data_IF_859581372272
#
_entry.id   IF_859581372272
#
_cell.length_a   1.000
_cell.length_b   1.000
_cell.length_c   1.000
_cell.angle_alpha   90.00
_cell.angle_beta   90.00
_cell.angle_gamma   90.00
#
_symmetry.space_group_name_H-M   'P 1'
#
loop_
_entity.id
_entity.type
_entity.pdbx_description
1 polymer ?
#
# COMPACT_ATOMS: atom_id res chain seq x y z
N UNK A 1 7.46 -9.38 -6.11
CA UNK A 1 8.88 -9.09 -5.70
C UNK A 1 9.00 -8.48 -3.68
N UNK A 2 8.22 -7.44 -3.49
CA UNK A 2 8.22 -6.86 -2.22
C UNK A 2 7.49 -8.09 -0.90
N UNK A 3 6.86 -8.80 -1.57
CA UNK A 3 6.11 -9.51 -0.63
C UNK A 3 6.77 -10.54 0.22
N UNK A 4 8.04 -10.94 -0.21
CA UNK A 4 9.26 -11.54 0.24
C UNK A 4 10.15 -11.46 1.71
N UNK A 5 10.36 -10.20 1.30
CA UNK A 5 11.08 -9.01 2.17
C UNK A 5 10.55 -8.67 3.38
N UNK A 6 9.63 -8.33 3.97
CA UNK A 6 8.90 -8.50 5.25
C UNK A 6 9.00 -9.93 5.67
N UNK A 7 8.61 -10.55 4.91
CA UNK A 7 8.92 -11.88 5.73
C UNK A 7 9.97 -12.01 6.07
N UNK A 8 11.27 -12.00 5.22
CA UNK A 8 12.33 -12.50 5.83
C UNK A 8 12.60 -11.48 6.92
N UNK A 9 12.41 -10.31 6.98
CA UNK A 9 12.59 -9.44 8.36
C UNK A 9 11.95 -10.16 9.43
N UNK A 10 11.05 -10.65 9.07
CA UNK A 10 10.53 -11.15 10.75
C UNK A 10 11.14 -12.93 11.04
N UNK A 11 11.16 -13.65 9.99
CA UNK A 11 12.12 -14.45 10.23
C UNK A 11 13.12 -14.48 10.64
N UNK A 12 13.97 -13.45 10.10
CA UNK A 12 15.56 -12.82 10.73
C UNK A 12 15.45 -12.73 11.98
N UNK A 13 14.25 -11.93 12.47
CA UNK A 13 13.89 -11.19 13.45
C UNK A 13 13.94 -12.44 14.49
N UNK A 14 12.97 -13.28 14.24
CA UNK A 14 12.91 -14.87 14.97
C UNK A 14 14.07 -15.19 14.87
N UNK A 15 14.57 -15.40 14.25
CA UNK A 15 16.38 -16.42 14.19
C UNK A 15 17.08 -15.90 15.14
N UNK A 16 17.24 -14.57 15.44
CA UNK A 16 18.54 -13.84 16.32
C UNK A 16 17.55 -13.98 17.70
N UNK A 17 16.03 -14.15 17.61
CA UNK A 17 15.69 -14.32 19.38
C UNK A 17 16.08 -15.82 19.62
N UNK A 18 16.06 -16.47 18.83
CA UNK A 18 15.52 -17.91 19.50
C UNK A 18 17.20 -18.99 19.43
N UNK A 19 18.21 -17.66 18.43
CA UNK A 19 19.21 -18.65 18.83
C UNK A 19 20.30 -18.23 19.95
N UNK A 20 20.49 -17.10 20.77
CA UNK A 20 20.60 -17.25 22.19
C UNK A 20 20.05 -18.36 23.61
N UNK A 21 18.36 -17.92 22.91
CA UNK A 21 17.81 -19.00 23.93
C UNK A 21 18.47 -20.36 23.74
N UNK A 22 18.22 -21.04 22.35
CA UNK A 22 18.88 -22.19 22.45
C UNK A 22 20.10 -22.23 22.75
N UNK A 23 21.00 -21.30 22.95
CA UNK A 23 22.69 -20.88 23.39
C UNK A 23 22.78 -21.53 24.36
N UNK A 24 21.76 -20.64 25.22
CA UNK A 24 21.60 -20.89 26.93
C UNK A 24 21.12 -22.12 27.14
N UNK A 25 20.04 -22.69 26.63
CA UNK A 25 19.38 -24.00 27.16
C UNK A 25 20.64 -25.26 26.77
N UNK A 26 21.04 -25.06 25.60
CA UNK A 26 22.41 -25.66 25.63
C UNK A 26 23.41 -26.10 26.58
N UNK A 27 23.83 -24.82 26.97
CA UNK A 27 25.12 -24.79 28.21
C UNK A 27 24.38 -25.34 29.81
N UNK A 28 23.08 -25.28 29.82
CA UNK A 28 21.69 -25.35 31.04
C UNK A 28 22.00 -27.07 31.27
N UNK A 29 21.84 -27.14 29.95
CA UNK A 29 21.84 -28.91 29.93
C UNK A 29 22.88 -30.15 29.56
N UNK A 30 23.98 -28.77 29.36
CA UNK A 30 25.73 -29.93 30.05
C UNK A 30 25.96 -29.97 30.58
N UNK A 31 25.73 -31.27 31.53
CA UNK A 31 26.55 -31.75 32.83
C UNK A 31 28.29 -31.72 32.63
N UNK A 32 28.24 -30.23 33.92
CA UNK A 32 29.84 -30.27 34.26
C UNK A 32 30.02 -31.21 35.40
N UNK A 33 30.68 -32.36 34.72
CA UNK A 33 31.19 -33.40 35.59
C UNK A 33 32.32 -32.36 37.18
N UNK A 34 32.33 -32.57 37.80
CA UNK A 34 32.42 -32.10 39.11
C UNK A 34 33.77 -32.98 39.59
N UNK A 35 35.29 -32.92 39.32
CA UNK A 35 36.36 -33.97 39.03
C UNK A 35 36.57 -33.74 40.47
N UNK A 36 37.02 -34.96 41.23
CA UNK A 36 37.52 -34.96 42.54
C UNK A 36 39.12 -34.55 42.44
N UNK A 37 39.60 -33.93 43.79
CA UNK A 37 40.99 -33.81 43.72
C UNK A 37 41.65 -34.77 43.47
N UNK A 38 41.50 -35.90 44.38
CA UNK A 38 42.29 -37.17 43.77
C UNK A 38 42.12 -37.78 42.91
N UNK A 39 41.52 -37.50 41.78
CA UNK A 39 41.68 -37.52 39.98
C UNK A 39 41.73 -36.43 39.20
N UNK A 40 42.63 -35.38 39.71
CA UNK A 40 42.47 -34.36 39.48
C UNK A 40 44.56 -34.38 39.37
N UNK A 41 44.67 -34.93 40.20
CA UNK A 41 46.09 -35.16 40.42
C UNK A 41 47.01 -36.42 39.82
N UNK A 42 45.61 -37.59 39.05
CA UNK A 42 46.41 -38.63 38.45
C UNK A 42 46.06 -38.62 36.81
N UNK A 43 45.64 -36.91 36.51
CA UNK A 43 45.67 -36.68 35.16
C UNK A 43 46.48 -36.29 34.57
N UNK A 44 46.75 -36.91 33.09
CA UNK A 44 48.03 -36.48 32.38
C UNK A 44 47.87 -34.77 32.16
N UNK A 45 48.75 -34.26 31.96
CA UNK A 45 49.15 -33.07 31.79
C UNK A 45 48.52 -32.70 30.46
N UNK A 46 48.12 -33.40 29.29
CA UNK A 46 47.20 -33.32 28.25
C UNK A 46 45.58 -32.88 28.77
N UNK A 47 45.43 -33.50 29.97
CA UNK A 47 44.19 -33.62 30.19
C UNK A 47 43.88 -32.67 31.43
N UNK A 48 44.68 -32.63 32.14
CA UNK A 48 45.01 -30.58 32.84
C UNK A 48 44.84 -29.57 31.66
N UNK A 49 45.10 -29.53 30.80
CA UNK A 49 45.56 -28.59 30.08
C UNK A 49 44.43 -27.93 28.94
N UNK A 50 43.97 -29.40 28.76
CA UNK A 50 42.49 -29.68 27.98
C UNK A 50 41.41 -28.92 28.99
N UNK A 51 41.34 -29.61 30.56
CA UNK A 51 40.10 -29.04 31.33
C UNK A 51 40.40 -27.62 31.64
N UNK A 52 41.21 -26.90 31.38
CA UNK A 52 42.03 -25.57 31.99
C UNK A 52 41.37 -24.58 30.80
N UNK A 53 41.62 -25.25 29.29
CA UNK A 53 40.67 -24.47 28.70
C UNK A 53 39.36 -24.79 28.43
N UNK A 54 39.11 -25.64 28.43
CA UNK A 54 37.11 -25.84 28.78
C UNK A 54 36.92 -24.87 30.02
N UNK A 55 37.26 -24.85 31.07
CA UNK A 55 37.11 -23.92 31.99
C UNK A 55 37.30 -21.87 31.30
N UNK A 56 38.26 -21.79 30.97
CA UNK A 56 38.47 -20.78 30.12
C UNK A 56 37.32 -20.01 29.03
N UNK A 57 36.94 -21.61 28.32
CA UNK A 57 35.63 -21.26 27.17
C UNK A 57 34.35 -21.41 28.07
N UNK A 58 34.16 -22.14 29.24
CA UNK A 58 33.23 -22.00 30.21
C UNK A 58 33.11 -19.80 30.97
N UNK A 59 34.26 -19.88 31.49
CA UNK A 59 34.22 -18.30 31.97
C UNK A 59 34.02 -17.33 30.73
N UNK A 60 34.08 -17.66 29.86
CA UNK A 60 33.96 -16.32 28.43
C UNK A 60 32.67 -16.61 28.19
N UNK A 61 32.13 -17.80 27.95
CA UNK A 61 30.29 -17.93 27.85
C UNK A 61 30.11 -17.67 28.33
N UNK A 62 29.95 -17.88 30.05
CA UNK A 62 29.22 -17.15 31.05
C UNK A 62 29.18 -15.72 31.06
N UNK A 63 30.17 -15.12 31.02
CA UNK A 63 30.41 -13.77 31.47
C UNK A 63 29.68 -12.62 30.05
N UNK A 64 29.99 -13.11 28.79
CA UNK A 64 29.56 -12.53 27.57
C UNK A 64 28.73 -12.55 26.86
N UNK A 65 28.19 -14.16 27.12
CA UNK A 65 26.77 -14.63 26.39
C UNK A 65 25.31 -13.69 26.65
N UNK A 66 25.26 -13.54 28.34
CA UNK A 66 24.70 -12.60 28.48
C UNK A 66 24.01 -11.70 27.46
N UNK A 67 25.19 -10.81 27.48
CA UNK A 67 25.60 -9.60 27.25
C UNK A 67 25.39 -9.49 25.96
N UNK A 68 25.70 -10.63 25.14
CA UNK A 68 25.27 -10.79 23.18
C UNK A 68 24.03 -10.89 23.35
N UNK A 69 23.36 -11.92 24.17
CA UNK A 69 22.11 -12.42 24.05
C UNK A 69 20.90 -11.46 23.96
N UNK A 70 21.48 -10.35 25.16
CA UNK A 70 20.17 -9.29 25.32
C UNK A 70 20.59 -8.47 24.05
N UNK A 71 21.60 -7.93 23.28
CA UNK A 71 21.54 -6.90 22.28
C UNK A 71 21.34 -8.20 21.32
N UNK A 72 21.57 -9.53 20.81
CA UNK A 72 20.61 -10.14 19.45
C UNK A 72 18.94 -10.04 19.75
N UNK A 73 18.18 -9.95 20.94
CA UNK A 73 17.22 -10.16 21.41
C UNK A 73 16.58 -8.57 20.76
N UNK A 74 17.52 -7.99 21.41
CA UNK A 74 16.92 -6.44 21.29
C UNK A 74 16.44 -6.12 19.71
N UNK A 75 18.22 -6.44 19.39
CA UNK A 75 18.14 -6.14 17.85
C UNK A 75 16.91 -7.32 17.23
N UNK A 76 16.50 -8.31 17.38
CA UNK A 76 16.00 -9.00 16.38
C UNK A 76 14.36 -8.71 16.76
N UNK A 77 13.47 -7.69 18.18
CA UNK A 77 12.75 -7.15 18.36
C UNK A 77 12.30 -6.08 17.35
N UNK A 78 13.64 -5.21 17.19
CA UNK A 78 13.83 -3.96 16.42
C UNK A 78 13.43 -4.33 15.09
N UNK A 79 13.95 -5.51 14.53
CA UNK A 79 13.61 -6.15 13.11
C UNK A 79 12.44 -6.61 12.87
N UNK A 80 11.77 -7.38 13.54
CA UNK A 80 10.18 -7.57 13.61
C UNK A 80 9.35 -6.39 13.64
N UNK A 81 9.87 -5.57 14.38
CA UNK A 81 8.33 -4.13 14.68
C UNK A 81 8.44 -3.88 13.00
N UNK A 82 9.81 -3.49 12.67
CA UNK A 82 10.11 -2.72 11.78
C UNK A 82 9.59 -3.55 10.38
N UNK A 83 9.54 -4.99 10.31
CA UNK A 83 8.62 -5.82 9.48
C UNK A 83 7.19 -6.18 9.45
N UNK A 84 6.71 -5.83 10.47
CA UNK A 84 4.82 -5.72 11.09
C UNK A 84 4.90 -4.27 10.96
N UNK A 85 5.33 -3.46 10.94
CA UNK A 85 5.07 -2.04 10.15
C UNK A 85 4.57 -1.95 9.02
N UNK A 86 5.69 -2.24 8.52
CA UNK A 86 5.69 -2.24 6.50
C UNK A 86 4.70 -3.12 6.30
N UNK A 87 4.49 -4.66 6.67
CA UNK A 87 3.49 -5.25 6.15
C UNK A 87 2.16 -4.71 6.41
N UNK A 88 2.11 -4.04 7.98
CA UNK A 88 0.79 -3.51 7.72
C UNK A 88 0.40 -2.12 6.73
N UNK A 89 1.39 -1.37 7.04
CA UNK A 89 1.11 -0.72 5.35
C UNK A 89 0.79 -1.53 4.29
N UNK A 90 1.04 -2.07 3.97
CA UNK A 90 0.74 -2.91 2.36
C UNK A 90 -0.24 -4.11 2.53
N UNK A 91 -0.61 -4.11 3.73
CA UNK A 91 -2.06 -5.14 3.92
C UNK A 91 -2.67 -3.88 3.53
N UNK A 92 -3.06 -2.54 4.73
CA UNK A 92 -3.92 -1.64 4.46
C UNK A 92 -4.22 -1.11 2.69
N UNK A 93 -2.78 -1.19 2.28
CA UNK A 93 -3.52 -0.45 0.68
C UNK A 93 -3.80 -1.77 -0.18
N UNK A 94 -3.34 -2.67 -0.05
CA UNK A 94 -4.22 -3.83 -0.63
C UNK A 94 -5.27 -3.83 -0.19
N UNK A 95 -6.09 -4.07 1.39
CA UNK A 95 -7.42 -3.88 1.71
C UNK A 95 -8.00 -2.71 0.74
N UNK A 96 -7.60 -1.56 0.66
CA UNK A 96 -8.28 -0.43 -0.11
C UNK A 96 -8.04 -0.41 -1.74
N UNK A 97 -7.14 -1.20 -2.39
CA UNK A 97 -7.32 -1.68 -3.49
C UNK A 97 -8.30 -2.82 -3.64
N UNK A 98 -8.72 -3.88 -2.82
CA UNK A 98 -9.42 -4.87 -2.88
C UNK A 98 -10.81 -4.43 -3.22
N UNK A 99 -10.73 -3.81 -2.01
CA UNK A 99 -12.78 -2.71 -1.52
C UNK A 99 -13.01 -1.89 -2.66
N UNK A 100 -11.77 -0.91 -3.49
CA UNK A 100 -12.27 -0.87 -4.91
C UNK A 100 -12.43 -1.10 -5.85
N UNK A 101 -12.13 -2.54 -5.99
CA UNK A 101 -12.26 -3.41 -7.44
C UNK A 101 -13.42 -3.95 -7.05
N UNK A 102 -13.90 -4.44 -5.81
CA UNK A 102 -15.07 -4.79 -5.56
C UNK A 102 -15.97 -4.26 -5.42
N UNK A 103 -15.90 -2.79 -5.21
CA UNK A 103 -17.14 -1.52 -5.61
C UNK A 103 -17.64 -2.27 -7.36
N UNK A 104 -15.96 -1.51 -7.83
CA UNK A 104 -15.84 -1.32 -9.47
C UNK A 104 -16.85 -2.09 -9.82
N UNK A 105 -16.34 -3.22 -9.81
CA UNK A 105 -17.21 -4.56 -10.39
C UNK A 105 -18.97 -4.37 -10.44
N UNK A 106 -18.74 -3.83 -8.66
CA UNK A 106 -20.51 -4.50 -8.30
C UNK A 106 -21.36 -3.12 -9.01
N UNK A 107 -20.57 -1.67 -9.36
CA UNK A 107 -21.52 -0.96 -9.89
C UNK A 107 -21.31 -0.95 -11.75
N UNK A 108 -21.10 -2.03 -12.18
CA UNK A 108 -20.55 -2.65 -13.93
C UNK A 108 -19.48 -1.94 -14.36
N UNK A 109 -18.69 -0.82 -13.63
CA UNK A 109 -17.81 -0.11 -14.20
C UNK A 109 -16.71 -0.14 -14.83
N UNK A 110 -16.39 -0.02 -15.84
CA UNK A 110 -14.89 -0.05 -16.91
C UNK A 110 -14.51 0.95 -16.71
N UNK A 111 -13.03 1.03 -16.57
CA UNK A 111 -12.63 2.33 -16.90
C UNK A 111 -11.45 2.36 -18.16
N UNK A 112 -11.71 3.34 -18.40
CA UNK A 112 -11.46 4.06 -19.89
C UNK A 112 -10.20 3.08 -20.49
N UNK A 113 -9.24 2.90 -21.18
CA UNK A 113 -7.95 2.65 -21.82
C UNK A 113 -7.58 4.39 -22.01
N UNK A 114 -5.95 4.22 -22.30
CA UNK A 114 -5.73 5.54 -22.48
C UNK A 114 -5.99 6.49 -24.12
N UNK A 115 -6.36 5.22 -25.00
CA UNK A 115 -6.85 5.53 -26.22
C UNK A 115 -7.49 6.45 -25.92
N UNK A 116 -8.85 5.70 -25.26
CA UNK A 116 -10.56 5.79 -24.86
C UNK A 116 -10.34 6.97 -24.69
N UNK A 117 -9.60 7.28 -23.22
CA UNK A 117 -9.61 8.98 -22.87
C UNK A 117 -9.27 10.14 -23.58
N UNK A 118 -8.14 10.19 -24.93
CA UNK A 118 -7.93 10.83 -25.66
C UNK A 118 -8.99 10.87 -26.38
N UNK A 119 -9.41 9.84 -27.06
CA UNK A 119 -10.71 10.15 -27.60
C UNK A 119 -11.38 10.79 -27.58
N UNK A 120 -12.13 10.21 -25.85
CA UNK A 120 -13.67 11.28 -25.57
C UNK A 120 -13.20 12.84 -25.11
N UNK A 121 -11.83 13.01 -24.81
CA UNK A 121 -11.30 14.24 -24.33
C UNK A 121 -11.53 15.18 -26.13
N UNK A 122 -10.98 14.50 -26.95
CA UNK A 122 -11.10 14.80 -28.53
C UNK A 122 -12.60 15.28 -29.04
N UNK A 123 -13.20 14.51 -28.65
CA UNK A 123 -14.94 14.38 -28.99
C UNK A 123 -15.60 15.71 -28.16
N UNK A 124 -15.08 15.87 -27.16
CA UNK A 124 -15.58 16.80 -26.08
C UNK A 124 -15.50 18.45 -26.29
N UNK A 125 -14.14 18.42 -27.10
CA UNK A 125 -13.25 19.89 -27.67
C UNK A 125 -14.16 19.84 -28.91
N UNK A 126 -14.33 18.65 -30.02
CA UNK A 126 -15.06 19.15 -31.31
C UNK A 126 -16.18 20.05 -30.61
N UNK A 127 -17.20 19.31 -30.54
CA UNK A 127 -18.23 19.51 -29.99
C UNK A 127 -18.27 20.53 -29.10
N UNK A 128 -17.59 21.38 -28.55
CA UNK A 128 -17.81 22.72 -27.67
C UNK A 128 -17.13 24.13 -29.02
N UNK A 129 -16.74 23.60 -29.96
CA UNK A 129 -16.40 24.14 -31.36
C UNK A 129 -17.48 24.86 -32.10
N UNK A 130 -18.64 24.11 -31.87
CA UNK A 130 -19.12 23.98 -33.41
C UNK A 130 -18.70 23.38 -34.61
N UNK A 131 -18.00 22.32 -34.74
CA UNK A 131 -17.69 21.17 -35.72
C UNK A 131 -16.14 22.12 -36.18
N UNK A 132 -15.06 22.48 -35.51
CA UNK A 132 -13.53 22.41 -36.10
C UNK A 132 -13.25 21.23 -36.47
N UNK A 133 -13.08 20.49 -36.91
CA UNK A 133 -12.47 19.07 -37.88
C UNK A 133 -11.25 19.26 -37.40
N UNK A 134 -10.63 20.09 -36.71
CA UNK A 134 -8.85 19.93 -35.86
C UNK A 134 -8.75 20.72 -34.72
N UNK A 135 -9.04 19.60 -33.54
CA UNK A 135 -8.28 19.66 -32.39
C UNK A 135 -6.77 19.70 -32.40
N UNK A 136 -6.53 20.17 -31.97
CA UNK A 136 -4.69 20.81 -31.33
C UNK A 136 -4.62 19.55 -30.97
N UNK A 137 -3.79 18.93 -30.47
CA UNK A 137 -2.87 18.06 -30.10
C UNK A 137 -2.51 18.69 -28.42
N UNK A 138 -2.27 19.91 -28.73
CA UNK A 138 -1.74 20.59 -27.23
C UNK A 138 -3.04 20.45 -26.35
N UNK A 139 -3.99 20.95 -27.03
CA UNK A 139 -5.51 21.04 -26.45
C UNK A 139 -6.09 19.72 -25.61
N UNK A 140 -5.52 18.84 -26.10
CA UNK A 140 -6.35 17.56 -25.61
C UNK A 140 -5.29 17.24 -24.61
N UNK A 141 -4.04 17.49 -24.27
CA UNK A 141 -2.67 17.20 -24.01
C UNK A 141 -2.94 18.42 -23.17
N UNK A 142 -3.28 19.42 -22.58
CA UNK A 142 -3.91 21.15 -22.06
C UNK A 142 -5.03 20.47 -20.69
N UNK A 143 -5.95 19.56 -21.47
CA UNK A 143 -7.18 19.01 -21.13
C UNK A 143 -6.91 17.80 -20.19
N UNK A 144 -5.96 16.45 -20.45
CA UNK A 144 -6.28 15.76 -19.87
C UNK A 144 -5.12 16.41 -18.44
N UNK A 145 -4.00 17.15 -18.53
CA UNK A 145 -3.26 18.11 -17.17
C UNK A 145 -4.03 18.24 -16.15
N UNK A 146 -5.50 19.04 -16.97
CA UNK A 146 -6.51 19.88 -15.55
C UNK A 146 -7.34 18.50 -15.17
N UNK A 147 -7.78 17.69 -16.18
CA UNK A 147 -8.38 16.95 -14.87
C UNK A 147 -7.43 15.93 -14.27
N UNK A 148 -6.61 16.06 -14.66
CA UNK A 148 -5.39 15.08 -13.86
C UNK A 148 -5.22 16.25 -12.69
N UNK A 149 -5.03 17.03 -12.85
CA UNK A 149 -4.79 18.28 -11.48
C UNK A 149 -5.63 18.37 -10.34
N UNK A 150 -7.47 18.39 -11.06
CA UNK A 150 -8.42 17.74 -10.19
C UNK A 150 -8.33 16.73 -9.45
N UNK A 151 -8.35 15.68 -10.23
CA UNK A 151 -8.12 14.03 -9.55
C UNK A 151 -7.13 14.04 -8.63
N UNK A 152 -6.23 14.52 -8.66
CA UNK A 152 -5.21 15.01 -7.94
C UNK A 152 -5.51 15.71 -6.56
N UNK A 153 -6.28 16.50 -6.81
CA UNK A 153 -6.65 17.41 -5.53
C UNK A 153 -7.87 16.83 -4.64
N UNK A 154 -8.68 16.18 -5.64
CA UNK A 154 -10.25 15.72 -4.87
C UNK A 154 -9.29 14.52 -4.36
N UNK A 155 -8.82 13.66 -4.94
CA UNK A 155 -7.91 12.49 -4.16
C UNK A 155 -7.64 12.78 -2.93
N UNK A 156 -6.88 14.00 -2.38
CA UNK A 156 -5.88 14.46 -1.37
C UNK A 156 -6.91 14.49 -0.59
N UNK A 157 -8.26 15.06 -0.97
CA UNK A 157 -9.45 15.83 0.00
C UNK A 157 -10.29 15.25 0.52
N UNK A 158 -10.63 14.19 -0.18
CA UNK A 158 -11.60 13.32 -0.32
C UNK A 158 -11.48 11.86 0.06
N UNK A 159 -10.09 11.59 0.20
CA UNK A 159 -9.29 10.16 0.76
C UNK A 159 -10.14 9.23 1.45
N UNK A 160 -10.33 10.29 2.65
CA UNK A 160 -10.96 9.80 4.31
C UNK A 160 -12.58 8.17 3.63
N UNK A 161 -13.18 9.48 2.83
CA UNK A 161 -14.88 9.40 2.55
C UNK A 161 -14.97 8.61 1.94
N UNK A 162 -13.99 9.07 0.52
CA UNK A 162 -14.09 8.40 -0.72
C UNK A 162 -13.24 7.26 -1.53
N UNK A 163 -13.45 7.18 -2.05
CA UNK A 163 -12.69 5.56 -3.37
C UNK A 163 -13.13 6.70 -4.81
N UNK A 164 -11.98 7.58 -5.23
CA UNK A 164 -12.15 7.99 -6.17
C UNK A 164 -11.56 7.42 -7.36
N UNK A 165 -12.04 7.32 -8.74
CA UNK A 165 -12.09 6.70 -9.60
C UNK A 165 -12.13 7.74 -10.94
N UNK A 166 -10.74 7.63 -11.67
CA UNK A 166 -10.90 8.78 -13.01
C UNK A 166 -11.53 7.92 -14.34
N UNK A 167 -12.27 8.58 -15.30
CA UNK A 167 -12.91 7.95 -16.55
C UNK A 167 -13.17 6.70 -16.58
N UNK A 168 -14.28 6.55 -15.86
CA UNK A 168 -15.34 5.77 -15.71
C UNK A 168 -15.97 5.63 -17.06
N UNK A 169 -16.31 4.04 -17.56
CA UNK A 169 -18.15 4.06 -18.29
C UNK A 169 -18.28 3.41 -17.55
N UNK A 170 -19.44 3.97 -17.02
CA UNK A 170 -21.26 3.09 -16.51
C UNK A 170 -22.17 3.07 -17.35
N UNK A 171 -22.80 1.82 -17.75
CA UNK A 171 -23.97 1.64 -18.88
C UNK A 171 -23.08 2.64 -20.08
N UNK A 172 -24.19 3.36 -20.24
CA UNK A 172 -23.65 4.08 -21.31
C UNK A 172 -22.70 5.51 -21.58
N UNK A 173 -22.57 6.01 -20.24
CA UNK A 173 -22.00 7.39 -20.06
C UNK A 173 -21.13 7.35 -19.38
N UNK A 174 -20.13 8.43 -19.67
CA UNK A 174 -18.60 8.02 -19.51
C UNK A 174 -18.48 9.41 -18.44
N UNK A 175 -17.39 9.30 -17.31
CA UNK A 175 -18.01 10.10 -16.40
C UNK A 175 -16.21 10.71 -15.69
N UNK A 176 -15.51 11.48 -15.83
CA UNK A 176 -14.73 12.23 -15.69
C UNK A 176 -14.07 11.78 -13.92
N UNK A 177 -14.41 11.68 -12.89
CA UNK A 177 -14.49 11.48 -11.78
C UNK A 177 -15.26 11.32 -11.14
N UNK A 178 -15.46 9.65 -10.23
CA UNK A 178 -16.46 9.16 -9.76
C UNK A 178 -15.98 8.77 -8.23
N UNK A 179 -16.73 9.62 -7.54
CA UNK A 179 -16.02 9.50 -5.64
C UNK A 179 -17.29 8.29 -5.13
N UNK A 180 -16.51 7.14 -4.73
CA UNK A 180 -17.26 5.74 -4.47
C UNK A 180 -16.97 6.22 -2.96
N UNK A 181 -18.11 6.54 -1.91
CA UNK A 181 -18.74 6.38 -0.54
C UNK A 181 -17.74 5.05 0.06
N UNK A 182 -17.22 5.07 0.99
CA UNK A 182 -16.72 4.11 1.71
C UNK A 182 -17.89 3.51 2.43
N UNK A 183 -18.39 4.17 3.16
CA UNK A 183 -19.93 3.91 3.93
C UNK A 183 -21.18 3.87 3.69
N UNK A 184 -21.16 4.70 2.69
CA UNK A 184 -22.62 4.92 2.53
C UNK A 184 -22.98 4.35 0.77
N UNK A 185 -24.17 4.49 0.26
CA UNK A 185 -24.53 4.43 -0.77
C UNK A 185 -24.60 5.90 -1.75
N UNK A 186 -24.57 6.90 -1.16
CA UNK A 186 -24.54 8.14 -1.82
C UNK A 186 -22.78 9.11 -2.25
N UNK A 187 -22.67 8.72 -3.34
CA UNK A 187 -21.51 8.62 -4.35
C UNK A 187 -21.31 10.43 -4.99
N UNK A 188 -20.12 10.89 -5.38
CA UNK A 188 -20.15 12.01 -5.83
C UNK A 188 -19.78 12.08 -7.92
N UNK A 189 -20.27 12.75 -8.14
CA UNK A 189 -19.72 12.71 -9.49
C UNK A 189 -19.60 14.28 -9.52
N UNK A 190 -17.93 14.32 -10.56
CA UNK A 190 -17.22 15.57 -10.96
C UNK A 190 -17.44 15.58 -12.53
N UNK A 191 -17.76 16.13 -13.04
CA UNK A 191 -17.87 17.01 -14.36
C UNK A 191 -17.13 17.99 -14.73
N UNK A 192 -15.92 18.10 -15.61
CA UNK A 192 -14.63 18.89 -15.52
C UNK A 192 -14.71 19.05 -17.08
N UNK A 193 -15.01 20.83 -16.48
CA UNK A 193 -15.08 21.42 -17.97
C UNK A 193 -14.54 22.56 -18.52
N UNK A 194 -13.24 22.60 -19.60
CA UNK A 194 -12.15 23.46 -19.58
C UNK A 194 -12.69 24.31 -20.96
N UNK A 195 -13.02 25.36 -20.61
CA UNK A 195 -13.44 26.23 -21.58
C UNK A 195 -12.17 27.61 -21.71
N UNK A 196 -11.49 27.60 -22.63
CA UNK A 196 -10.78 28.66 -23.16
C UNK A 196 -11.19 30.27 -23.96
N UNK A 197 -12.86 29.99 -23.58
CA UNK A 197 -13.51 31.45 -23.71
C UNK A 197 -13.69 32.20 -22.55
N UNK A 198 -13.55 33.55 -22.20
CA UNK A 198 -13.51 34.38 -21.66
C UNK A 198 -15.49 35.00 -20.74
N UNK A 199 -15.72 34.48 -21.86
CA UNK A 199 -17.27 34.78 -20.96
C UNK A 199 -18.04 33.46 -21.35
N UNK A 200 -18.28 32.49 -20.17
CA UNK A 200 -19.70 31.85 -19.96
C UNK A 200 -20.91 32.11 -20.00
N UNK A 201 -21.46 31.96 -20.85
CA UNK A 201 -23.21 31.96 -21.21
C UNK A 201 -24.32 31.70 -20.24
N UNK A 202 -25.35 32.20 -19.86
CA UNK A 202 -25.89 31.14 -19.62
C UNK A 202 -26.74 29.95 -19.57
N UNK A 203 -26.76 29.81 -21.07
CA UNK A 203 -27.53 28.98 -21.88
C UNK A 203 -26.10 27.49 -22.01
N UNK A 204 -25.02 27.81 -21.87
CA UNK A 204 -24.12 27.18 -21.62
C UNK A 204 -23.51 26.48 -20.58
N UNK A 205 -24.15 27.07 -19.45
CA UNK A 205 -23.88 26.78 -17.80
C UNK A 205 -25.53 25.66 -17.66
N UNK A 206 -26.93 26.34 -18.19
CA UNK A 206 -27.94 25.47 -17.79
C UNK A 206 -27.99 23.83 -18.94
N UNK A 207 -26.92 24.12 -20.29
CA UNK A 207 -27.09 22.49 -20.52
C UNK A 207 -25.81 21.93 -19.81
N UNK A 208 -24.94 22.06 -19.39
CA UNK A 208 -23.98 21.57 -18.13
C UNK A 208 -24.67 21.02 -17.44
N UNK A 209 -25.49 22.08 -16.68
CA UNK A 209 -26.15 21.53 -15.21
C UNK A 209 -27.50 20.36 -15.76
N UNK A 210 -28.06 20.50 -16.97
CA UNK A 210 -29.20 19.33 -17.59
C UNK A 210 -28.31 18.10 -17.67
N UNK A 211 -26.90 18.39 -18.37
CA UNK A 211 -26.25 16.84 -18.42
C UNK A 211 -25.20 16.47 -17.14
N UNK A 212 -25.14 17.14 -16.32
CA UNK A 212 -25.45 16.54 -15.15
C UNK A 212 -26.00 15.59 -14.35
N UNK A 213 -27.15 16.26 -14.67
CA UNK A 213 -28.43 15.86 -13.84
C UNK A 213 -28.98 14.36 -15.13
N UNK A 214 -28.58 14.48 -15.93
CA UNK A 214 -29.11 13.07 -16.80
C UNK A 214 -27.64 12.14 -16.65
N UNK A 215 -26.54 12.79 -16.02
CA UNK A 215 -25.45 11.88 -16.22
C UNK A 215 -26.12 10.92 -13.97
N UNK A 216 -26.35 12.18 -13.67
CA UNK A 216 -26.49 11.24 -12.03
C UNK A 216 -28.21 10.34 -12.32
N UNK A 217 -29.47 10.82 -12.61
CA UNK A 217 -29.80 9.56 -13.17
C UNK A 217 -29.60 8.66 -14.19
N UNK A 218 -28.81 8.95 -14.99
CA UNK A 218 -27.77 7.14 -15.41
C UNK A 218 -27.49 6.06 -14.70
N UNK A 219 -26.70 7.20 -13.98
CA UNK A 219 -25.67 6.31 -12.78
C UNK A 219 -26.83 6.14 -11.93
N UNK A 220 -27.72 6.36 -11.32
CA UNK A 220 -28.53 5.87 -10.33
C UNK A 220 -28.99 4.63 -10.65
N UNK A 221 -29.37 4.61 -12.38
CA UNK A 221 -30.24 3.48 -12.85
C UNK A 221 -29.46 2.33 -13.24
N UNK A 222 -28.07 2.40 -13.09
CA UNK A 222 -26.95 1.58 -13.49
C UNK A 222 -26.21 0.86 -12.29
N UNK A 223 -26.72 2.11 -11.02
CA UNK A 223 -25.54 1.20 -10.00
C UNK A 223 -26.30 0.72 -8.88
N UNK A 224 -27.52 1.40 -8.68
CA UNK A 224 -28.24 0.87 -7.20
C UNK A 224 -27.39 1.96 -6.58
N UNK A 225 -26.87 2.82 -6.98
CA UNK A 225 -26.56 3.93 -5.49
C UNK A 225 -26.74 5.41 -6.05
N UNK A 226 -27.27 6.34 -4.98
CA UNK A 226 -27.23 7.50 -5.18
C UNK A 226 -25.83 8.59 -5.82
N UNK A 227 -26.02 9.49 -6.39
CA UNK A 227 -25.29 10.48 -6.64
C UNK A 227 -26.02 11.74 -6.16
N UNK A 228 -24.69 12.68 -6.09
CA UNK A 228 -24.15 14.50 -5.79
C UNK A 228 -23.52 14.97 -6.58
#
# INVERSE_FOLDING_TARGET
QYDSFYKFLVSLGMLLITLPVLAYLYILNTDYELISQNDYDNLSEISIQRMHDNLKLLDFTTTIMPVVSIVLIVTGLVIIIIGCCKWYSIQKELDEQIKSDTITKKINATQLSSSETVEKVANEISTEQNNSTNVSSDRVVRYMQIEDKCYKYFSKKLYRRYLLKQNLRIGRLEYDIVALSKHTKNDLIFEIKYWTITNITNNRLEHLITNVKYMCENYKSNTDRNCE
#
